data_IF_216173996617
#
_entry.id   IF_216173996617
#
_cell.length_a   1.000
_cell.length_b   1.000
_cell.length_c   1.000
_cell.angle_alpha   90.00
_cell.angle_beta   90.00
_cell.angle_gamma   90.00
#
_symmetry.space_group_name_H-M   'P 1'
#
loop_
_entity.id
_entity.type
_entity.pdbx_description
1 polymer ?
#
# COMPACT_ATOMS: atom_id res chain seq x y z
N UNK A 1 -3.19 34.20 20.35
CA UNK A 1 -2.08 35.66 19.29
C UNK A 1 -1.50 36.22 21.27
N UNK A 2 -0.04 36.40 21.07
CA UNK A 2 0.37 36.66 22.39
C UNK A 2 0.63 38.07 22.51
N UNK A 3 0.09 38.76 24.01
CA UNK A 3 0.32 39.74 24.43
C UNK A 3 1.06 40.82 23.71
N UNK A 4 0.10 42.05 23.78
CA UNK A 4 1.09 43.38 23.48
C UNK A 4 2.10 43.40 24.93
N UNK A 5 3.08 43.42 24.11
CA UNK A 5 4.05 43.53 25.57
C UNK A 5 5.62 44.99 24.74
N UNK A 6 5.16 45.95 25.87
CA UNK A 6 5.99 46.94 25.66
C UNK A 6 7.66 46.43 26.18
N UNK A 7 8.68 46.63 25.54
CA UNK A 7 10.20 46.76 26.29
C UNK A 7 10.87 47.91 25.81
N UNK A 8 11.43 48.35 26.96
CA UNK A 8 12.26 49.70 27.19
C UNK A 8 13.82 49.04 27.35
N UNK A 9 14.92 49.74 26.88
CA UNK A 9 16.25 49.82 27.29
C UNK A 9 17.04 50.70 26.83
N UNK A 10 18.35 50.63 27.01
CA UNK A 10 19.18 51.62 26.78
C UNK A 10 19.87 51.02 25.23
N UNK A 11 20.00 50.18 25.33
CA UNK A 11 20.71 49.64 23.62
C UNK A 11 19.22 48.11 23.11
N UNK A 12 19.65 47.41 22.25
CA UNK A 12 18.72 46.65 21.56
C UNK A 12 19.09 45.14 22.22
N UNK A 13 20.33 45.09 22.82
CA UNK A 13 20.13 44.38 24.02
C UNK A 13 19.58 44.29 25.44
N UNK A 14 19.58 45.27 25.54
CA UNK A 14 18.95 45.02 26.79
C UNK A 14 16.90 45.01 26.10
N UNK A 15 16.42 45.20 25.24
CA UNK A 15 15.48 45.45 24.83
C UNK A 15 14.91 43.64 24.77
N UNK A 16 16.15 43.01 23.90
CA UNK A 16 15.97 41.71 23.35
C UNK A 16 15.93 40.85 25.22
N UNK A 17 16.64 40.96 25.74
CA UNK A 17 16.72 40.36 27.28
C UNK A 17 15.43 40.60 27.98
N UNK A 18 14.83 41.40 27.49
CA UNK A 18 13.57 41.47 28.44
C UNK A 18 12.23 40.67 27.28
N UNK A 19 12.59 40.98 26.26
CA UNK A 19 11.81 39.95 25.58
C UNK A 19 12.04 38.33 25.30
N UNK A 20 13.49 37.52 25.68
CA UNK A 20 13.43 36.69 25.59
C UNK A 20 13.10 36.22 27.09
N UNK A 21 13.20 36.80 27.87
CA UNK A 21 12.81 36.62 29.52
C UNK A 21 11.52 36.22 29.32
N UNK A 22 10.60 37.27 28.49
CA UNK A 22 9.39 36.98 28.94
C UNK A 22 8.46 35.68 27.56
N UNK A 23 9.60 35.61 26.68
CA UNK A 23 8.53 34.92 26.01
C UNK A 23 9.87 33.52 25.56
N UNK A 24 10.62 33.26 26.13
CA UNK A 24 11.46 32.18 26.21
C UNK A 24 10.56 30.75 26.38
N UNK A 25 9.59 30.58 27.35
CA UNK A 25 8.64 29.34 27.58
C UNK A 25 7.99 29.19 26.13
N UNK A 26 7.78 29.86 25.08
CA UNK A 26 7.14 29.55 23.69
C UNK A 26 8.00 28.79 22.94
N UNK A 27 9.20 28.58 22.97
CA UNK A 27 10.57 28.33 22.46
C UNK A 27 10.84 26.75 23.20
N UNK A 28 10.30 25.87 22.30
CA UNK A 28 10.53 24.33 23.12
C UNK A 28 12.02 24.05 22.46
N UNK A 29 12.68 24.00 21.42
CA UNK A 29 14.31 23.11 21.11
C UNK A 29 14.55 24.00 19.76
N UNK A 30 15.76 24.06 19.78
CA UNK A 30 16.23 24.53 18.34
C UNK A 30 16.65 22.93 17.25
N UNK A 31 16.04 22.58 16.46
CA UNK A 31 17.03 21.85 15.28
C UNK A 31 18.24 22.61 15.19
N UNK A 32 19.57 21.58 15.26
CA UNK A 32 21.00 21.95 14.82
C UNK A 32 21.05 20.71 13.86
N UNK A 33 22.45 21.24 12.96
CA UNK A 33 22.99 20.64 12.28
C UNK A 33 24.49 20.13 12.75
N UNK A 34 24.81 19.08 13.26
CA UNK A 34 26.03 18.92 14.20
C UNK A 34 26.65 17.52 13.32
N UNK A 35 27.86 18.14 12.42
CA UNK A 35 28.44 17.66 11.26
C UNK A 35 27.31 16.62 10.29
N UNK A 36 27.08 15.64 10.19
CA UNK A 36 25.99 15.00 9.28
C UNK A 36 24.75 14.86 10.01
N UNK A 37 24.53 14.78 11.35
CA UNK A 37 23.51 15.03 12.22
C UNK A 37 22.71 15.65 12.25
N UNK A 38 21.33 15.67 12.84
CA UNK A 38 20.61 16.32 13.10
C UNK A 38 20.19 16.18 14.90
N UNK A 39 20.47 17.63 15.28
CA UNK A 39 20.41 17.56 16.92
C UNK A 39 19.07 18.58 17.13
N UNK A 40 18.82 18.53 18.38
CA UNK A 40 18.02 19.18 18.86
C UNK A 40 18.86 20.08 20.65
N UNK A 41 19.13 21.28 20.59
CA UNK A 41 19.63 21.92 21.20
C UNK A 41 18.46 22.96 21.95
N UNK A 42 18.68 23.06 23.44
CA UNK A 42 18.18 24.21 24.06
C UNK A 42 18.34 25.37 24.16
N UNK A 43 17.78 26.63 23.63
CA UNK A 43 18.14 27.45 22.95
C UNK A 43 18.35 28.67 23.95
N UNK A 44 19.54 29.11 24.00
CA UNK A 44 19.79 30.58 24.56
C UNK A 44 19.50 31.77 24.24
N UNK A 45 19.72 32.76 24.84
CA UNK A 45 19.59 34.48 24.61
C UNK A 45 20.14 34.85 23.36
N UNK A 46 21.84 34.03 23.78
CA UNK A 46 23.00 34.54 22.43
C UNK A 46 22.56 33.74 20.99
N UNK A 47 21.56 33.01 21.23
CA UNK A 47 21.33 32.55 19.63
C UNK A 47 19.58 33.17 19.46
N UNK A 48 19.40 33.84 20.10
CA UNK A 48 17.88 34.36 20.30
C UNK A 48 17.30 34.30 18.32
N UNK A 49 18.09 34.84 17.62
CA UNK A 49 18.10 35.36 15.84
C UNK A 49 17.91 34.07 15.50
N UNK A 50 18.11 32.54 15.53
CA UNK A 50 17.41 31.58 15.30
C UNK A 50 15.75 30.85 15.46
N UNK A 51 15.81 31.44 16.60
CA UNK A 51 14.20 30.99 17.09
C UNK A 51 13.20 32.57 17.23
N UNK A 52 14.15 33.45 17.09
CA UNK A 52 13.08 34.96 16.58
C UNK A 52 13.05 35.77 15.84
N UNK A 53 11.99 36.36 15.14
CA UNK A 53 12.30 37.40 14.07
C UNK A 53 11.91 38.47 14.02
N UNK A 54 11.20 39.69 14.02
CA UNK A 54 10.75 41.00 13.70
C UNK A 54 9.90 41.12 12.20
N UNK A 55 9.28 41.33 12.42
CA UNK A 55 8.29 41.75 11.12
C UNK A 55 7.21 43.67 11.46
N UNK A 56 7.56 44.17 10.07
CA UNK A 56 6.85 45.36 10.43
C UNK A 56 6.24 45.33 8.97
N UNK A 57 5.31 46.52 9.01
CA UNK A 57 4.53 46.33 7.52
C UNK A 57 4.86 45.08 6.82
N UNK A 58 4.48 43.76 7.34
CA UNK A 58 4.46 43.04 6.06
C UNK A 58 6.36 42.12 6.01
N UNK A 59 7.06 42.79 6.20
CA UNK A 59 8.14 42.51 5.90
C UNK A 59 9.26 42.09 6.97
N UNK A 60 10.14 40.89 6.89
CA UNK A 60 10.67 40.25 7.78
C UNK A 60 12.27 40.91 7.80
N UNK A 61 12.53 41.42 9.02
CA UNK A 61 13.93 42.26 9.33
C UNK A 61 14.95 41.33 9.54
N UNK A 62 16.18 41.55 8.72
CA UNK A 62 17.06 40.60 8.63
C UNK A 62 17.93 40.72 9.98
N UNK A 63 18.15 39.60 10.31
CA UNK A 63 18.73 38.82 12.33
C UNK A 63 20.16 39.60 12.32
N UNK A 64 20.69 39.55 11.22
CA UNK A 64 22.52 39.42 10.77
C UNK A 64 22.86 41.23 11.22
N UNK A 65 22.30 41.83 11.56
CA UNK A 65 22.29 43.83 12.07
C UNK A 65 23.53 43.65 13.01
N UNK A 66 24.45 44.57 12.68
CA UNK A 66 25.32 44.87 13.82
C UNK A 66 24.52 45.72 14.83
N UNK A 67 24.81 46.25 16.18
CA UNK A 67 24.20 46.56 17.31
C UNK A 67 24.01 48.02 17.13
N UNK A 68 25.02 48.49 16.07
CA UNK A 68 24.93 50.32 15.43
C UNK A 68 23.31 50.00 14.85
N UNK A 69 23.40 49.07 13.75
CA UNK A 69 22.12 49.22 12.77
C UNK A 69 20.86 48.68 13.63
N UNK A 70 21.15 48.03 14.73
CA UNK A 70 19.91 47.63 15.80
C UNK A 70 19.12 48.57 16.28
N UNK A 71 20.29 49.21 17.26
CA UNK A 71 19.82 50.64 17.71
C UNK A 71 19.49 51.55 16.84
N UNK A 72 19.73 52.31 15.86
CA UNK A 72 19.21 52.70 14.85
C UNK A 72 17.69 52.28 14.20
N UNK A 73 17.62 51.28 14.24
CA UNK A 73 16.31 50.15 13.67
C UNK A 73 15.01 50.41 14.63
N UNK A 74 15.80 50.34 16.21
CA UNK A 74 15.02 50.63 17.26
C UNK A 74 14.23 52.24 17.35
N UNK A 75 15.37 53.03 17.16
CA UNK A 75 15.30 54.25 17.08
C UNK A 75 13.94 54.71 15.55
N UNK A 76 14.24 54.30 14.56
CA UNK A 76 13.48 54.51 13.89
C UNK A 76 12.17 54.13 14.21
N UNK A 77 11.82 53.19 14.74
CA UNK A 77 10.13 52.65 14.99
C UNK A 77 9.79 53.11 16.25
N UNK A 78 10.25 54.08 16.44
CA UNK A 78 9.63 55.33 17.51
C UNK A 78 8.40 55.67 17.31
N UNK A 79 7.21 54.83 18.15
CA UNK A 79 5.68 55.30 17.55
C UNK A 79 4.77 54.30 17.13
N UNK A 80 5.69 53.23 16.76
CA UNK A 80 5.32 52.23 15.83
C UNK A 80 5.56 50.50 16.26
N UNK A 81 4.79 49.75 15.68
CA UNK A 81 4.47 48.61 16.23
C UNK A 81 5.50 47.53 15.55
N UNK A 82 6.00 47.09 15.96
CA UNK A 82 6.63 45.79 15.33
C UNK A 82 6.26 44.45 16.04
N UNK A 83 5.76 43.67 15.25
CA UNK A 83 5.27 42.04 15.32
C UNK A 83 6.65 40.89 15.98
N UNK A 84 6.25 40.78 16.95
CA UNK A 84 8.05 39.32 17.63
C UNK A 84 7.10 38.29 16.87
N UNK A 85 7.95 37.23 15.93
CA UNK A 85 7.33 35.83 15.37
C UNK A 85 8.36 35.18 16.45
N UNK A 86 7.67 34.18 16.68
CA UNK A 86 8.66 33.04 17.60
C UNK A 86 8.10 32.08 17.03
N UNK A 87 9.72 31.32 16.65
CA UNK A 87 9.68 29.89 16.12
C UNK A 87 9.87 28.90 17.14
N UNK A 88 8.91 27.95 17.22
CA UNK A 88 8.76 27.35 18.39
C UNK A 88 10.14 25.77 18.30
N UNK A 89 10.90 25.52 17.30
CA UNK A 89 11.73 24.90 17.24
C UNK A 89 12.90 25.47 16.42
N UNK A 90 12.79 27.10 16.06
CA UNK A 90 14.00 27.52 15.28
C UNK A 90 13.55 27.60 13.85
N UNK A 91 14.67 28.05 13.25
CA UNK A 91 14.94 28.28 11.54
C UNK A 91 15.84 27.38 10.86
N UNK A 92 16.59 26.65 11.38
CA UNK A 92 17.91 25.61 10.77
C UNK A 92 17.24 24.91 9.53
N UNK A 93 16.17 24.77 9.49
CA UNK A 93 15.59 24.21 7.99
C UNK A 93 14.73 25.23 7.66
N UNK A 94 15.70 25.95 6.93
CA UNK A 94 15.44 27.66 6.04
C UNK A 94 14.92 27.75 4.96
N UNK A 95 15.34 26.33 4.16
CA UNK A 95 14.98 26.51 2.43
C UNK A 95 15.05 25.14 2.25
N UNK A 96 14.52 25.08 1.02
CA UNK A 96 14.32 23.77 0.02
C UNK A 96 15.50 22.40 0.11
N UNK A 97 16.69 23.25 -0.16
CA UNK A 97 17.76 22.14 0.10
C UNK A 97 17.80 21.41 1.29
N UNK A 98 17.82 22.46 2.57
CA UNK A 98 18.42 21.40 3.68
C UNK A 98 16.95 20.97 4.00
N UNK A 99 15.89 21.25 3.50
CA UNK A 99 14.53 20.08 3.57
C UNK A 99 14.87 18.96 3.12
N UNK A 100 15.30 18.93 2.14
CA UNK A 100 15.73 18.20 1.54
C UNK A 100 16.69 17.10 1.84
N UNK A 101 17.77 17.53 1.83
CA UNK A 101 19.06 16.99 2.44
C UNK A 101 18.30 16.06 4.18
N UNK A 102 17.57 16.83 4.97
CA UNK A 102 16.85 16.18 6.52
C UNK A 102 15.47 15.40 5.85
N UNK A 103 15.24 15.29 4.70
CA UNK A 103 13.91 14.30 4.18
C UNK A 103 15.25 13.06 3.92
N UNK A 104 16.65 13.46 3.02
CA UNK A 104 16.85 12.16 2.81
C UNK A 104 17.50 10.91 3.89
N UNK A 105 17.61 11.92 4.97
CA UNK A 105 18.61 11.31 6.31
C UNK A 105 17.95 10.94 7.24
N UNK A 106 16.94 11.23 7.04
CA UNK A 106 15.47 10.67 8.07
C UNK A 106 14.06 10.55 7.94
N UNK A 107 13.55 10.78 7.12
CA UNK A 107 12.20 10.59 6.59
C UNK A 107 12.18 9.55 4.84
N UNK A 108 12.98 9.63 4.05
CA UNK A 108 12.80 9.05 2.95
C UNK A 108 13.83 7.28 3.09
N UNK A 109 12.89 6.36 3.11
CA UNK A 109 12.58 4.68 2.96
C UNK A 109 14.15 4.43 2.17
N UNK A 110 14.87 3.65 2.37
CA UNK A 110 16.00 3.54 1.67
C UNK A 110 15.62 2.41 0.53
N UNK A 111 14.47 1.92 0.82
CA UNK A 111 13.65 0.55 -0.68
C UNK A 111 12.38 0.88 -0.57
N UNK A 112 12.18 1.57 -2.00
CA UNK A 112 11.20 1.42 -2.64
C UNK A 112 10.93 0.53 -3.96
N UNK A 113 9.60 0.16 -3.67
CA UNK A 113 9.58 -0.52 -4.91
C UNK A 113 9.17 0.26 -6.27
N UNK A 114 8.69 -0.26 -7.83
CA UNK A 114 8.92 0.32 -9.27
C UNK A 114 7.82 1.25 -9.45
N UNK A 115 6.79 1.01 -8.46
CA UNK A 115 5.90 2.23 -8.12
C UNK A 115 6.56 3.14 -7.12
N UNK A 116 7.12 3.38 -6.22
CA UNK A 116 7.51 4.36 -5.52
C UNK A 116 7.10 3.71 -4.39
N UNK A 117 6.01 2.79 -4.16
CA UNK A 117 5.86 2.62 -2.64
C UNK A 117 7.02 2.21 -1.60
N UNK A 118 6.92 2.56 -0.44
CA UNK A 118 7.95 1.77 0.25
C UNK A 118 7.74 0.47 1.23
N UNK A 119 8.95 -0.74 1.10
CA UNK A 119 8.38 -1.93 1.72
C UNK A 119 8.15 -1.50 2.89
N UNK A 120 7.61 -2.52 3.91
CA UNK A 120 6.64 -1.93 5.05
C UNK A 120 7.92 -2.12 5.91
N UNK A 121 8.59 -2.89 5.69
CA UNK A 121 10.11 -2.97 6.20
C UNK A 121 11.20 -1.95 6.30
N UNK A 122 10.96 -1.21 5.29
CA UNK A 122 11.94 0.46 5.24
C UNK A 122 10.79 1.11 5.77
N UNK A 123 9.80 1.45 5.92
CA UNK A 123 8.91 2.18 6.80
C UNK A 123 9.24 2.12 8.30
N UNK A 124 9.70 0.49 8.46
CA UNK A 124 9.60 0.46 10.42
C UNK A 124 11.34 0.97 10.57
N UNK A 125 11.47 0.32 9.85
CA UNK A 125 13.53 1.14 9.73
C UNK A 125 13.43 2.69 9.80
N UNK A 126 12.67 3.34 8.99
CA UNK A 126 12.74 4.74 9.02
C UNK A 126 11.85 5.51 10.21
N UNK A 127 10.74 4.62 10.81
CA UNK A 127 9.98 4.70 12.30
C UNK A 127 11.24 4.64 13.51
N UNK A 128 12.30 3.58 13.38
CA UNK A 128 12.86 3.05 14.32
C UNK A 128 13.90 3.99 14.41
N UNK A 129 14.58 4.64 13.12
CA UNK A 129 15.51 5.45 13.09
C UNK A 129 15.12 6.79 13.95
N UNK A 130 13.45 7.52 13.77
CA UNK A 130 13.39 8.30 14.00
C UNK A 130 12.75 8.17 15.60
N UNK A 131 12.58 6.95 15.99
CA UNK A 131 12.66 7.04 17.75
C UNK A 131 13.88 6.69 18.46
N UNK A 132 15.11 6.43 17.25
CA UNK A 132 16.41 6.33 18.47
C UNK A 132 16.67 7.91 18.43
N UNK A 133 16.77 8.59 17.32
CA UNK A 133 17.21 9.88 17.44
C UNK A 133 16.20 11.01 18.45
N UNK A 134 15.02 10.74 18.43
CA UNK A 134 13.93 11.68 18.80
C UNK A 134 13.01 11.21 19.89
N UNK A 135 13.00 9.74 20.22
CA UNK A 135 11.54 9.32 20.75
C UNK A 135 11.43 9.81 22.21
N UNK A 136 12.88 9.95 22.87
CA UNK A 136 13.04 10.72 23.96
C UNK A 136 12.40 11.69 24.28
N UNK A 137 12.57 12.78 23.40
CA UNK A 137 12.63 14.21 22.72
C UNK A 137 11.06 14.57 22.67
N UNK A 138 10.39 13.97 22.17
CA UNK A 138 8.83 14.57 21.80
C UNK A 138 7.85 13.83 22.75
N UNK A 139 7.62 13.95 24.04
CA UNK A 139 6.52 13.64 24.62
C UNK A 139 5.25 14.48 24.75
N UNK A 140 5.69 14.92 24.19
CA UNK A 140 4.03 16.38 23.61
C UNK A 140 3.24 15.58 22.83
N UNK A 141 2.23 15.70 23.26
CA UNK A 141 0.78 14.89 22.05
C UNK A 141 1.29 15.70 20.84
N UNK A 142 0.71 15.35 19.24
CA UNK A 142 0.55 16.27 18.20
C UNK A 142 -0.56 17.42 18.59
N UNK A 143 0.58 18.56 17.77
CA UNK A 143 -0.04 20.09 17.84
C UNK A 143 -1.73 19.56 17.36
N UNK A 144 -3.30 20.72 18.24
CA UNK A 144 -4.23 20.55 17.39
C UNK A 144 -4.54 20.81 16.04
N UNK A 145 -3.30 21.30 15.27
CA UNK A 145 -2.99 21.71 13.48
C UNK A 145 -3.35 20.03 13.20
N UNK A 146 -2.14 19.71 13.65
CA UNK A 146 -1.61 18.01 12.90
C UNK A 146 -2.65 16.95 13.39
N UNK A 147 -3.13 16.94 15.27
CA UNK A 147 -3.49 16.01 15.08
C UNK A 147 -4.98 15.21 14.47
N UNK A 148 -6.12 16.08 13.47
CA UNK A 148 -6.81 15.55 12.48
C UNK A 148 -6.43 15.33 11.51
N UNK A 149 -4.73 15.39 10.96
CA UNK A 149 -4.17 14.99 9.89
C UNK A 149 -3.93 13.62 10.13
N UNK A 150 -3.38 13.08 11.03
CA UNK A 150 -3.02 12.45 11.64
C UNK A 150 -3.96 10.87 11.99
N UNK A 151 -5.22 11.36 12.33
CA UNK A 151 -6.62 10.49 12.48
C UNK A 151 -6.88 10.32 11.71
N UNK A 152 -7.01 11.31 10.45
CA UNK A 152 -7.46 11.20 8.92
C UNK A 152 -6.75 10.07 8.31
N UNK A 153 -5.46 10.07 8.73
CA UNK A 153 -4.50 9.17 7.74
C UNK A 153 -4.75 7.42 8.74
N UNK A 154 -4.77 7.36 9.91
CA UNK A 154 -5.15 6.36 10.78
C UNK A 154 -6.74 5.77 10.22
N UNK A 155 -7.54 6.41 10.07
CA UNK A 155 -9.18 6.05 9.85
C UNK A 155 -8.63 5.10 8.13
N UNK A 156 -8.14 5.91 7.17
CA UNK A 156 -7.65 5.82 6.14
C UNK A 156 -6.98 4.37 5.57
N UNK A 157 -6.02 4.09 6.21
CA UNK A 157 -5.53 2.88 6.62
C UNK A 157 -6.26 1.75 7.01
N UNK A 158 -7.25 2.35 8.17
CA UNK A 158 -7.85 1.06 9.11
C UNK A 158 -9.34 0.83 7.93
N UNK A 159 -9.80 1.50 7.54
CA UNK A 159 -10.52 1.71 5.84
C UNK A 159 -9.94 0.40 5.04
N UNK A 160 -9.34 0.60 4.47
CA UNK A 160 -8.61 -0.40 3.51
C UNK A 160 -8.15 -1.54 4.07
N UNK A 161 -7.70 -1.71 5.02
CA UNK A 161 -7.36 -3.02 5.89
C UNK A 161 -8.80 -4.34 5.59
N UNK A 162 -10.03 -3.26 6.05
CA UNK A 162 -11.42 -3.76 6.32
C UNK A 162 -11.88 -3.85 5.24
N UNK A 163 -11.64 -3.13 3.78
CA UNK A 163 -12.35 -3.79 2.43
C UNK A 163 -11.10 -5.21 2.18
N UNK A 164 -9.89 -4.64 2.46
CA UNK A 164 -9.19 -6.04 1.89
C UNK A 164 -9.40 -7.03 2.62
N UNK A 165 -10.00 -7.33 3.67
CA UNK A 165 -10.41 -8.54 4.65
C UNK A 165 -11.86 -9.14 3.69
N UNK A 166 -12.59 -7.97 3.89
CA UNK A 166 -14.03 -8.78 3.25
C UNK A 166 -13.31 -8.92 1.94
N UNK A 167 -12.55 -8.38 0.63
CA UNK A 167 -12.62 -8.61 -0.85
C UNK A 167 -11.83 -10.18 -0.65
N UNK A 168 -10.62 -10.36 0.22
CA UNK A 168 -10.17 -11.58 0.51
C UNK A 168 -11.08 -12.63 0.88
N UNK A 169 -12.26 -12.58 1.80
CA UNK A 169 -13.04 -13.87 2.48
C UNK A 169 -13.80 -13.82 1.49
N UNK A 170 -14.71 -13.12 -0.21
CA UNK A 170 -15.36 -12.89 -1.10
C UNK A 170 -14.54 -13.89 -2.09
N UNK A 171 -13.54 -13.90 -1.80
CA UNK A 171 -12.32 -14.67 -2.61
C UNK A 171 -12.30 -15.96 -2.31
N UNK A 172 -12.11 -16.25 -1.11
CA UNK A 172 -12.79 -17.41 -0.38
C UNK A 172 -13.84 -18.14 -0.54
N UNK A 173 -14.68 -17.54 -0.57
CA UNK A 173 -16.40 -18.03 -0.75
C UNK A 173 -16.36 -18.45 -2.15
N UNK A 174 -16.20 -17.86 -2.74
CA UNK A 174 -16.27 -17.90 -4.50
C UNK A 174 -15.10 -19.14 -4.63
N UNK A 175 -13.78 -19.70 -4.11
CA UNK A 175 -12.90 -20.65 -4.36
C UNK A 175 -13.57 -21.90 -3.40
N UNK A 176 -14.33 -21.88 -2.22
CA UNK A 176 -15.26 -22.94 -1.66
C UNK A 176 -16.62 -23.38 -2.51
N UNK A 177 -16.89 -22.27 -3.17
CA UNK A 177 -18.10 -22.55 -3.91
C UNK A 177 -17.57 -23.39 -4.88
N UNK A 178 -16.12 -23.05 -5.73
CA UNK A 178 -15.63 -23.72 -6.73
C UNK A 178 -15.38 -25.23 -6.35
N UNK A 179 -14.92 -25.20 -5.32
CA UNK A 179 -14.43 -26.79 -4.68
C UNK A 179 -15.71 -27.85 -4.66
N UNK A 180 -16.76 -27.21 -3.97
CA UNK A 180 -17.83 -27.59 -4.32
C UNK A 180 -18.68 -28.32 -5.47
N UNK A 181 -18.69 -27.56 -6.57
CA UNK A 181 -19.02 -27.71 -7.98
C UNK A 181 -18.05 -28.76 -8.55
N UNK A 182 -16.96 -28.78 -8.03
CA UNK A 182 -15.57 -29.79 -8.92
C UNK A 182 -15.86 -31.35 -7.77
N UNK A 183 -16.94 -31.25 -6.26
CA UNK A 183 -16.38 -32.35 -5.59
C UNK A 183 -17.83 -33.17 -6.36
N UNK A 184 -18.91 -32.42 -6.71
CA UNK A 184 -20.43 -33.09 -7.69
C UNK A 184 -19.66 -32.95 -8.94
N UNK A 185 -18.94 -32.72 -9.76
CA UNK A 185 -18.95 -32.98 -10.88
C UNK A 185 -17.99 -34.50 -10.97
N UNK A 186 -17.29 -34.85 -10.02
CA UNK A 186 -16.37 -36.10 -10.20
C UNK A 186 -17.44 -36.33 -9.32
N UNK A 187 -18.63 -36.81 -8.49
CA UNK A 187 -19.22 -38.01 -8.26
C UNK A 187 -20.10 -37.80 -9.54
N UNK A 188 -20.60 -37.04 -10.45
CA UNK A 188 -21.50 -37.82 -11.87
C UNK A 188 -20.59 -38.40 -12.90
N UNK A 189 -19.15 -37.73 -12.67
CA UNK A 189 -18.37 -38.73 -13.78
C UNK A 189 -18.07 -40.14 -12.87
N UNK A 190 -17.81 -40.65 -11.59
CA UNK A 190 -17.77 -41.95 -11.20
C UNK A 190 -19.29 -42.40 -11.37
N UNK A 191 -19.99 -41.90 -11.15
CA UNK A 191 -21.47 -42.64 -11.56
C UNK A 191 -21.30 -42.94 -13.46
N UNK A 192 -21.25 -41.94 -13.92
CA UNK A 192 -21.32 -42.37 -15.74
C UNK A 192 -20.01 -43.50 -15.86
N UNK A 193 -19.10 -44.13 -15.45
CA UNK A 193 -17.47 -44.75 -15.22
C UNK A 193 -18.50 -45.69 -15.18
N UNK A 194 -19.12 -46.19 -13.84
CA UNK A 194 -19.82 -47.37 -13.59
C UNK A 194 -21.35 -47.28 -14.57
N UNK A 195 -22.07 -46.61 -15.15
CA UNK A 195 -22.82 -47.14 -16.02
C UNK A 195 -21.69 -47.58 -17.41
N UNK A 196 -20.70 -46.93 -17.61
CA UNK A 196 -20.58 -47.15 -18.49
C UNK A 196 -19.63 -48.94 -18.58
N UNK A 197 -19.18 -48.99 -17.58
CA UNK A 197 -18.65 -50.63 -17.08
C UNK A 197 -19.71 -51.71 -17.35
N UNK A 198 -21.55 -50.84 -16.55
CA UNK A 198 -21.90 -51.90 -16.50
C UNK A 198 -22.68 -51.97 -18.31
N UNK A 199 -22.55 -51.58 -19.15
CA UNK A 199 -22.75 -51.78 -20.66
C UNK A 199 -21.67 -52.26 -20.91
N UNK A 200 -20.48 -52.60 -20.85
CA UNK A 200 -19.83 -53.36 -21.54
C UNK A 200 -19.56 -54.55 -20.80
N UNK A 201 -20.11 -55.04 -19.64
CA UNK A 201 -20.31 -55.99 -19.07
C UNK A 201 -21.54 -56.64 -19.91
N UNK A 202 -22.83 -56.44 -19.96
CA UNK A 202 -23.73 -56.31 -20.88
C UNK A 202 -23.95 -56.87 -22.08
N UNK A 203 -22.81 -55.91 -22.97
CA UNK A 203 -22.41 -56.20 -24.84
C UNK A 203 -21.29 -57.64 -24.79
N UNK A 204 -20.71 -57.95 -23.31
CA UNK A 204 -19.86 -59.01 -23.49
C UNK A 204 -21.04 -60.61 -23.01
N UNK A 205 -21.57 -60.07 -22.30
CA UNK A 205 -22.58 -61.35 -22.04
C UNK A 205 -23.69 -61.49 -23.36
N UNK A 206 -24.01 -60.56 -24.10
CA UNK A 206 -24.68 -60.76 -24.94
C UNK A 206 -23.94 -61.70 -26.13
N UNK A 207 -22.74 -61.26 -26.52
CA UNK A 207 -21.63 -61.45 -27.70
C UNK A 207 -21.22 -63.24 -27.12
N UNK A 208 -21.33 -63.18 -26.19
CA UNK A 208 -20.88 -64.73 -25.68
C UNK A 208 -22.47 -65.50 -25.87
N UNK A 209 -23.46 -65.13 -25.59
CA UNK A 209 -24.89 -65.87 -26.22
C UNK A 209 -25.38 -66.09 -27.37
N UNK A 210 -24.79 -64.86 -28.47
CA UNK A 210 -24.49 -64.73 -29.90
C UNK A 210 -23.62 -65.95 -30.77
N UNK A 211 -22.44 -66.39 -29.84
CA UNK A 211 -21.26 -67.18 -29.99
C UNK A 211 -21.81 -68.73 -30.12
N UNK A 212 -22.45 -68.14 -28.77
CA UNK A 212 -23.23 -70.01 -28.07
C UNK A 212 -24.18 -70.08 -29.34
N UNK A 213 -25.26 -69.68 -29.67
CA UNK A 213 -26.18 -69.65 -30.62
C UNK A 213 -25.43 -70.51 -32.17
N UNK A 214 -24.60 -69.68 -32.27
CA UNK A 214 -23.55 -69.62 -33.86
C UNK A 214 -23.21 -70.94 -33.37
N UNK A 215 -22.79 -71.46 -32.45
CA UNK A 215 -22.08 -72.82 -32.51
C UNK A 215 -23.04 -74.19 -32.66
N UNK A 216 -24.79 -73.68 -32.14
CA UNK A 216 -25.20 -75.07 -32.47
C UNK A 216 -26.41 -74.72 -33.72
N UNK A 217 -26.09 -73.86 -34.44
CA UNK A 217 -26.62 -73.92 -36.02
C UNK A 217 -26.26 -75.48 -36.61
N UNK A 218 -26.77 -76.56 -36.47
CA UNK A 218 -26.21 -77.93 -37.76
C UNK A 218 -26.13 -77.77 -39.03
N UNK A 219 -25.24 -77.79 -39.19
CA UNK A 219 -25.03 -77.51 -40.85
C UNK A 219 -25.38 -78.66 -41.74
N UNK A 220 -26.30 -78.48 -42.65
CA UNK A 220 -26.76 -79.47 -43.13
C UNK A 220 -25.63 -80.24 -43.59
N UNK A 221 -25.66 -81.92 -43.58
CA UNK A 221 -24.56 -82.79 -44.11
C UNK A 221 -24.59 -82.50 -45.76
N UNK A 222 -23.39 -82.45 -46.45
CA UNK A 222 -23.36 -82.21 -48.20
C UNK A 222 -24.27 -83.18 -48.84
N UNK A 223 -24.52 -84.22 -48.54
CA UNK A 223 -25.53 -85.36 -49.30
C UNK A 223 -27.06 -85.06 -49.34
N UNK A 224 -27.15 -83.77 -48.53
CA UNK A 224 -29.09 -83.35 -48.63
C UNK A 224 -28.50 -81.92 -48.88
N UNK A 225 -27.61 -81.30 -49.48
CA UNK A 225 -27.68 -80.15 -50.35
C UNK A 225 -27.59 -80.52 -51.91
N UNK A 226 -29.26 -80.46 -51.93
CA UNK A 226 -29.29 -80.88 -53.77
C UNK A 226 -28.61 -79.37 -54.59
N UNK A 227 -27.54 -79.80 -55.38
CA UNK A 227 -27.12 -79.29 -56.28
C UNK A 227 -28.17 -78.18 -56.89
N UNK A 228 -28.53 -77.16 -56.95
CA UNK A 228 -29.56 -76.51 -57.26
C UNK A 228 -29.16 -76.20 -59.10
N UNK A 229 -27.86 -76.00 -59.39
CA UNK A 229 -27.84 -76.26 -61.32
C UNK A 229 -27.98 -77.50 -61.32
N UNK A 230 -28.23 -78.43 -61.08
CA UNK A 230 -28.85 -80.03 -61.35
C UNK A 230 -29.83 -80.34 -61.71
N UNK A 231 -30.57 -79.21 -61.21
CA UNK A 231 -32.48 -79.34 -61.28
C UNK A 231 -32.61 -78.10 -62.13
N UNK A 232 -31.60 -77.11 -62.61
CA UNK A 232 -31.83 -75.97 -63.57
C UNK A 232 -32.32 -76.05 -64.93
N UNK A 233 -34.09 -76.84 -65.10
CA UNK A 233 -34.56 -77.42 -66.62
C UNK A 233 -33.18 -75.95 -67.35
N UNK A 234 -32.89 -76.04 -68.27
CA UNK A 234 -32.19 -74.66 -69.70
C UNK A 234 -33.53 -74.33 -69.83
N UNK A 235 -34.01 -73.19 -69.57
CA UNK A 235 -34.88 -72.92 -70.73
C UNK A 235 -34.71 -72.55 -71.42
N UNK A 236 -35.19 -72.47 -73.07
CA UNK A 236 -35.46 -72.41 -74.08
C UNK A 236 -35.29 -71.22 -74.46
N UNK A 237 -33.95 -70.31 -74.97
CA UNK A 237 -33.39 -68.96 -74.89
C UNK A 237 -34.32 -68.44 -76.17
N UNK A 238 -36.10 -68.13 -76.03
CA UNK A 238 -36.88 -67.25 -76.74
C UNK A 238 -36.71 -66.05 -77.07
N UNK A 239 -35.52 -65.17 -76.27
CA UNK A 239 -35.30 -64.25 -76.55
C UNK A 239 -34.29 -63.61 -77.93
N UNK A 240 -34.17 -64.77 -78.69
CA UNK A 240 -32.97 -64.82 -79.56
C UNK A 240 -33.68 -65.41 -80.70
N UNK A 241 -34.63 -66.33 -81.07
CA UNK A 241 -35.47 -66.36 -82.05
C UNK A 241 -36.11 -65.48 -82.82
N UNK A 242 -35.35 -64.79 -83.98
CA UNK A 242 -35.75 -64.28 -85.03
C UNK A 242 -33.98 -63.23 -85.42
#
# INVERSE_FOLDING_TARGET
MLDVFAANGATFDAIMHKLWGKFKCHIKRQAVKDGDAWTCVESSESTWNKVMGFKVNGRIIPTSKSEKAWNRWVASLRGDTATLMIYTYGLSISNARILEEFKGAYIRPEHTDRSGAAAETSILEVVERLREVWGGRFQDPPTARILPMLQAASARVEQHLADLTKSADLALDIVDASLKDNKQLHHHWEMFGLSLSNQKEALEARKRTLEGIRANIPLPPLSTVTDPLASMENMEDTEHQE
#
